data_IF_463874766161
#
_entry.id   IF_463874766161
#
_cell.length_a   1.000
_cell.length_b   1.000
_cell.length_c   1.000
_cell.angle_alpha   90.00
_cell.angle_beta   90.00
_cell.angle_gamma   90.00
#
_symmetry.space_group_name_H-M   'P 1'
#
loop_
_entity.id
_entity.type
_entity.pdbx_description
1 polymer ?
#
# COMPACT_ATOMS: atom_id res chain seq x y z
N UNK A 1 -0.38 14.29 22.38
CA UNK A 1 0.14 13.66 23.15
C UNK A 1 1.30 12.87 23.03
N UNK A 2 2.41 12.70 23.74
CA UNK A 2 3.36 11.49 23.29
C UNK A 2 3.37 10.93 24.56
N UNK A 3 3.24 9.45 24.07
CA UNK A 3 4.04 8.30 24.73
C UNK A 3 5.14 7.81 24.43
N UNK A 4 5.83 7.06 25.50
CA UNK A 4 7.12 6.60 25.61
C UNK A 4 7.24 4.76 25.48
N UNK A 5 7.69 3.92 24.01
CA UNK A 5 7.73 3.13 24.32
C UNK A 5 8.94 2.05 24.18
N UNK A 6 8.95 1.52 25.06
CA UNK A 6 10.35 0.28 24.56
C UNK A 6 10.26 -0.39 23.97
N UNK A 7 11.27 -0.62 22.67
CA UNK A 7 11.40 -1.59 21.72
C UNK A 7 12.77 -1.92 21.81
N UNK A 8 12.39 -3.31 21.48
CA UNK A 8 13.82 -3.86 21.33
C UNK A 8 14.37 -3.78 19.65
N UNK A 9 15.47 -3.91 19.19
CA UNK A 9 16.20 -3.70 17.77
C UNK A 9 17.20 -4.78 17.78
N UNK A 10 17.10 -5.55 16.33
CA UNK A 10 18.44 -5.86 16.01
C UNK A 10 19.99 -4.99 16.77
N UNK A 11 21.00 -5.36 16.71
CA UNK A 11 22.15 -4.95 16.98
C UNK A 11 22.60 -4.42 15.39
N UNK A 12 21.97 -4.62 14.25
CA UNK A 12 22.37 -4.03 12.91
C UNK A 12 21.98 -2.76 12.59
N UNK A 13 19.88 -2.84 13.04
CA UNK A 13 19.38 -1.69 13.48
C UNK A 13 19.65 -0.60 14.53
N UNK A 14 19.96 -0.85 15.55
CA UNK A 14 20.45 0.01 16.63
C UNK A 14 22.02 0.27 16.23
N UNK A 15 22.70 -0.43 15.57
CA UNK A 15 23.82 0.34 14.90
C UNK A 15 23.91 1.35 13.86
N UNK A 16 22.74 0.82 12.57
CA UNK A 16 22.60 2.03 12.01
C UNK A 16 21.88 3.33 12.29
N UNK A 17 20.87 3.32 13.17
CA UNK A 17 19.88 4.64 14.46
C UNK A 17 21.40 5.65 14.42
N UNK A 18 22.31 4.80 15.04
CA UNK A 18 23.45 5.13 16.01
C UNK A 18 24.17 5.84 14.71
N UNK A 19 24.63 5.27 13.51
CA UNK A 19 25.25 6.04 12.10
C UNK A 19 24.54 7.28 12.06
N UNK A 20 23.46 7.11 11.60
CA UNK A 20 22.31 8.15 11.10
C UNK A 20 22.84 9.25 12.15
N UNK A 21 22.52 9.00 13.28
CA UNK A 21 22.17 10.24 14.64
C UNK A 21 24.24 10.81 14.36
N UNK A 22 25.12 10.01 14.14
CA UNK A 22 26.62 10.57 14.45
C UNK A 22 26.99 11.15 12.96
N UNK A 23 26.52 11.00 12.26
CA UNK A 23 26.22 11.47 10.28
C UNK A 23 25.81 13.31 10.86
N UNK A 24 25.24 13.53 11.78
CA UNK A 24 24.36 14.77 11.76
C UNK A 24 23.12 14.98 10.98
N UNK A 25 23.04 13.71 10.14
CA UNK A 25 21.26 13.73 9.75
C UNK A 25 20.24 13.53 10.40
N UNK A 26 20.35 13.06 11.75
CA UNK A 26 19.18 13.16 12.74
C UNK A 26 19.51 13.69 14.13
N UNK A 27 18.76 14.21 14.72
CA UNK A 27 19.29 14.78 15.74
C UNK A 27 19.26 14.02 16.92
N UNK A 28 18.32 12.84 17.05
CA UNK A 28 18.03 11.51 18.21
C UNK A 28 17.88 10.21 17.39
N UNK A 29 17.56 9.61 18.17
CA UNK A 29 16.91 8.11 17.30
C UNK A 29 15.70 8.21 17.40
N UNK A 30 14.74 8.85 18.46
CA UNK A 30 13.09 9.14 18.25
C UNK A 30 12.78 9.91 17.36
N UNK A 31 13.43 10.77 16.60
CA UNK A 31 12.90 11.29 15.54
C UNK A 31 13.14 10.44 14.28
N UNK A 32 14.19 9.44 14.19
CA UNK A 32 14.40 8.52 13.18
C UNK A 32 13.32 7.66 13.56
N UNK A 33 12.64 7.81 14.59
CA UNK A 33 12.02 6.26 14.11
C UNK A 33 10.54 6.92 14.14
N UNK A 34 10.11 7.87 15.00
CA UNK A 34 8.96 8.44 14.18
C UNK A 34 8.37 8.74 12.43
N UNK A 35 9.70 9.16 12.26
CA UNK A 35 9.92 9.09 10.93
C UNK A 35 9.00 7.89 10.08
N UNK A 36 10.04 6.97 10.85
CA UNK A 36 10.13 5.41 10.03
C UNK A 36 8.43 4.60 10.38
N UNK A 37 8.17 4.87 11.84
CA UNK A 37 7.11 4.41 12.20
C UNK A 37 5.31 5.46 11.37
N UNK A 38 6.08 7.00 11.07
CA UNK A 38 4.67 7.38 9.86
C UNK A 38 4.81 6.79 8.44
N UNK A 39 5.73 6.69 8.25
CA UNK A 39 6.15 6.13 6.81
C UNK A 39 5.33 4.54 6.73
N UNK A 40 5.43 3.96 8.07
CA UNK A 40 4.70 2.41 8.13
C UNK A 40 3.10 2.39 8.05
N UNK A 41 2.95 3.54 8.36
CA UNK A 41 1.33 3.84 8.64
C UNK A 41 1.13 4.00 7.47
N UNK A 42 1.28 5.58 7.10
CA UNK A 42 0.89 5.38 5.35
C UNK A 42 1.14 4.43 4.21
N UNK A 43 2.25 3.25 4.54
CA UNK A 43 1.90 2.20 3.21
C UNK A 43 0.91 1.17 4.29
N UNK A 44 0.56 1.16 5.43
CA UNK A 44 -0.34 0.55 6.17
C UNK A 44 -1.66 0.65 5.92
N UNK A 45 -2.36 2.13 5.30
CA UNK A 45 -3.17 3.03 5.04
C UNK A 45 -3.70 2.45 3.56
N UNK A 46 -2.31 3.11 2.96
CA UNK A 46 -2.56 2.58 1.46
C UNK A 46 -2.75 1.21 0.96
N UNK A 47 -1.91 0.40 1.77
CA UNK A 47 -2.66 -1.00 1.45
C UNK A 47 -3.82 -1.58 1.60
N UNK A 48 -4.66 -1.25 3.07
CA UNK A 48 -6.01 -1.04 3.50
C UNK A 48 -6.97 -0.57 2.89
N UNK A 49 -6.74 0.61 2.28
CA UNK A 49 -7.53 0.95 1.36
C UNK A 49 -7.54 0.00 -0.28
N UNK A 50 -6.37 -0.02 -1.02
CA UNK A 50 -6.34 -1.45 -2.05
C UNK A 50 -7.18 -2.39 -1.60
N UNK A 51 -7.10 -3.14 -0.87
CA UNK A 51 -7.77 -4.39 0.08
C UNK A 51 -9.32 -4.22 0.16
N UNK A 52 -9.55 -3.21 0.54
CA UNK A 52 -11.00 -2.49 0.46
C UNK A 52 -11.59 -2.38 -1.07
N UNK A 53 -10.27 -1.67 -1.57
CA UNK A 53 -10.87 -2.00 -3.25
C UNK A 53 -11.14 -3.01 -4.06
N UNK A 54 -10.22 -3.96 -3.74
CA UNK A 54 -10.35 -5.36 -3.99
C UNK A 54 -11.42 -5.91 -3.57
N UNK A 55 -12.12 -5.67 -2.63
CA UNK A 55 -13.22 -6.33 -1.77
C UNK A 55 -14.20 -6.21 -2.42
N UNK A 56 -14.44 -4.76 -2.43
CA UNK A 56 -15.65 -4.01 -3.29
C UNK A 56 -15.72 -4.72 -4.85
N UNK A 57 -15.31 -4.20 -5.35
CA UNK A 57 -15.12 -5.31 -6.80
C UNK A 57 -15.00 -6.11 -6.56
N UNK A 58 -14.59 -7.03 -6.15
CA UNK A 58 -14.91 -8.68 -6.36
C UNK A 58 -16.18 -8.73 -5.59
N UNK A 59 -17.25 -8.38 -4.44
CA UNK A 59 -18.30 -8.71 -3.71
C UNK A 59 -19.19 -8.68 -5.19
N UNK A 60 -19.10 -7.11 -5.72
CA UNK A 60 -19.61 -6.62 -6.72
C UNK A 60 -19.79 -7.23 -8.33
N UNK A 61 -18.73 -7.88 -8.42
CA UNK A 61 -18.84 -9.01 -9.70
C UNK A 61 -19.89 -10.36 -9.61
N UNK A 62 -19.48 -10.89 -8.35
CA UNK A 62 -20.67 -11.80 -7.63
C UNK A 62 -22.29 -11.54 -7.74
N UNK A 63 -22.69 -9.64 -7.86
CA UNK A 63 -23.49 -9.26 -8.18
C UNK A 63 -24.31 -9.45 -9.45
N UNK A 64 -23.12 -9.20 -10.49
CA UNK A 64 -23.37 -8.80 -12.11
C UNK A 64 -24.03 -9.92 -13.03
N UNK A 65 -24.12 -11.04 -12.22
CA UNK A 65 -24.93 -12.07 -13.03
C UNK A 65 -23.88 -13.62 -13.16
N UNK A 66 -24.76 -14.62 -13.65
CA UNK A 66 -24.08 -15.68 -13.97
C UNK A 66 -22.76 -15.72 -14.95
N UNK A 67 -21.65 -16.86 -14.68
CA UNK A 67 -20.54 -16.75 -15.36
C UNK A 67 -20.51 -17.71 -16.34
N UNK A 68 -19.92 -16.66 -17.44
CA UNK A 68 -19.89 -17.47 -19.06
C UNK A 68 -18.14 -17.49 -19.32
N UNK A 69 -18.51 -18.35 -20.63
CA UNK A 69 -17.45 -18.39 -21.28
C UNK A 69 -16.83 -17.08 -21.85
N UNK A 70 -15.35 -16.46 -21.76
CA UNK A 70 -15.20 -15.17 -22.59
C UNK A 70 -14.96 -15.57 -24.09
N UNK A 71 -15.49 -14.98 -24.83
CA UNK A 71 -15.08 -14.68 -26.10
C UNK A 71 -14.40 -13.54 -26.70
N UNK A 72 -13.06 -13.72 -26.57
CA UNK A 72 -12.29 -12.68 -26.39
C UNK A 72 -12.43 -11.77 -28.43
N UNK A 73 -12.45 -12.39 -29.32
CA UNK A 73 -12.38 -11.79 -30.61
C UNK A 73 -13.50 -11.29 -30.76
N UNK A 74 -15.01 -11.54 -30.18
CA UNK A 74 -16.29 -11.31 -30.43
C UNK A 74 -15.94 -9.63 -29.54
N UNK A 75 -15.10 -10.12 -28.22
CA UNK A 75 -15.20 -8.44 -26.99
C UNK A 75 -14.41 -7.44 -27.79
N UNK A 76 -13.14 -8.01 -28.67
CA UNK A 76 -12.19 -7.24 -29.31
C UNK A 76 -13.14 -6.52 -29.95
N UNK A 77 -13.38 -7.17 -31.28
CA UNK A 77 -14.67 -6.41 -32.15
C UNK A 77 -15.41 -5.19 -31.38
N UNK A 78 -16.19 -5.66 -30.55
CA UNK A 78 -16.98 -5.02 -30.09
C UNK A 78 -16.32 -3.53 -29.33
N UNK A 79 -15.96 -3.73 -28.42
CA UNK A 79 -14.70 -2.75 -28.08
C UNK A 79 -14.12 -1.74 -29.24
N UNK A 80 -13.78 -2.17 -30.55
CA UNK A 80 -13.27 -1.25 -31.44
C UNK A 80 -14.49 -0.60 -32.20
N UNK A 81 -15.61 -1.27 -32.33
CA UNK A 81 -16.99 -0.40 -33.03
C UNK A 81 -17.43 0.64 -31.58
N UNK A 82 -17.42 0.30 -30.42
CA UNK A 82 -17.67 1.28 -29.65
C UNK A 82 -16.75 2.76 -29.77
N UNK A 83 -15.39 2.50 -29.67
CA UNK A 83 -14.51 3.32 -29.99
C UNK A 83 -14.61 4.36 -30.96
N UNK A 84 -15.47 3.37 -32.15
CA UNK A 84 -15.10 3.93 -33.57
C UNK A 84 -16.94 5.15 -33.13
N UNK A 85 -17.20 4.83 -32.76
CA UNK A 85 -18.98 5.96 -31.87
C UNK A 85 -18.79 6.64 -31.08
N UNK A 86 -17.56 6.85 -30.55
CA UNK A 86 -17.48 7.55 -29.42
C UNK A 86 -16.86 8.77 -30.20
#
# INVERSE_FOLDING_TARGET
MNEKLTVELSKAQAGALRRAVASSTYIDTDEIMAEALNDWFAKRDAMASDIELLRRLYNGSAARGEVCPVDFTGLRKASHQQLRSA
#
